data_IF_681338161339
#
_entry.id   IF_681338161339
#
_cell.length_a   1.000
_cell.length_b   1.000
_cell.length_c   1.000
_cell.angle_alpha   90.00
_cell.angle_beta   90.00
_cell.angle_gamma   90.00
#
_symmetry.space_group_name_H-M   'P 1'
#
loop_
_entity.id
_entity.type
_entity.pdbx_description
1 polymer ?
#
# COMPACT_ATOMS: atom_id res chain seq x y z
N UNK A 1 -7.34 -7.05 33.29
CA UNK A 1 -7.69 -6.44 32.12
C UNK A 1 -8.03 -4.95 32.22
N UNK A 2 -7.66 -4.31 31.16
CA UNK A 2 -7.73 -2.19 30.89
C UNK A 2 -9.41 -2.43 31.37
N UNK A 3 -10.37 -2.94 31.68
CA UNK A 3 -11.54 -2.85 31.95
C UNK A 3 -11.87 -3.12 33.64
N UNK A 4 -10.61 -3.56 34.83
CA UNK A 4 -11.12 -4.04 35.73
C UNK A 4 -11.09 -2.76 36.78
N UNK A 5 -10.55 -1.92 36.22
CA UNK A 5 -10.99 -0.72 37.42
C UNK A 5 -11.88 0.59 36.66
N UNK A 6 -12.71 1.78 36.82
CA UNK A 6 -13.09 2.41 36.44
C UNK A 6 -12.45 3.37 35.71
N UNK A 7 -11.38 3.69 36.77
CA UNK A 7 -10.03 5.21 36.30
C UNK A 7 -8.82 4.57 34.96
N UNK A 8 -9.03 3.20 34.94
CA UNK A 8 -8.39 2.58 33.84
C UNK A 8 -9.06 2.81 32.95
N UNK A 9 -10.40 2.15 32.61
CA UNK A 9 -11.32 2.57 31.93
C UNK A 9 -11.45 4.12 31.10
N UNK A 10 -11.95 5.23 32.14
CA UNK A 10 -11.91 6.24 31.45
C UNK A 10 -10.26 6.73 31.49
N UNK A 11 -9.01 6.68 31.84
CA UNK A 11 -8.24 7.00 31.00
C UNK A 11 -7.91 6.50 30.22
N UNK A 12 -8.13 5.14 29.54
CA UNK A 12 -7.85 4.74 27.89
C UNK A 12 -8.84 5.09 27.19
N UNK A 13 -10.12 5.36 27.71
CA UNK A 13 -11.30 5.97 26.91
C UNK A 13 -10.51 7.56 26.61
N UNK A 14 -10.75 8.20 27.18
CA UNK A 14 -9.99 9.91 27.12
C UNK A 14 -9.02 9.65 26.11
N UNK A 15 -7.53 8.79 26.46
CA UNK A 15 -7.08 8.55 25.54
C UNK A 15 -6.86 8.53 23.68
N UNK A 16 -8.07 7.25 24.05
CA UNK A 16 -8.62 6.89 22.65
C UNK A 16 -9.16 8.24 21.93
N UNK A 17 -10.05 8.62 22.10
CA UNK A 17 -10.86 10.18 21.96
C UNK A 17 -9.36 11.12 21.55
N UNK A 18 -8.89 11.44 22.73
CA UNK A 18 -7.77 12.67 22.40
C UNK A 18 -6.80 11.84 20.64
N UNK A 19 -6.49 10.92 20.87
CA UNK A 19 -5.57 10.06 19.43
C UNK A 19 -6.69 10.19 18.08
N UNK A 20 -7.67 10.08 18.20
CA UNK A 20 -8.76 10.36 17.00
C UNK A 20 -9.22 11.60 16.60
N UNK A 21 -9.19 12.30 17.83
CA UNK A 21 -9.32 13.80 17.56
C UNK A 21 -7.72 14.76 17.03
N UNK A 22 -6.72 14.10 17.49
CA UNK A 22 -5.85 14.62 16.58
C UNK A 22 -5.57 14.18 15.32
N UNK A 23 -5.96 13.16 14.76
CA UNK A 23 -5.49 12.53 13.94
C UNK A 23 -6.95 12.92 12.42
N UNK A 24 -8.12 13.38 13.58
CA UNK A 24 -9.15 13.80 12.64
C UNK A 24 -8.26 15.09 12.59
N UNK A 25 -7.81 16.01 13.18
CA UNK A 25 -7.36 17.58 13.51
C UNK A 25 -6.30 17.79 12.29
N UNK A 26 -5.19 16.41 12.09
CA UNK A 26 -4.33 16.60 11.05
C UNK A 26 -4.85 16.58 9.96
N UNK A 27 -5.64 15.96 9.33
CA UNK A 27 -6.43 15.43 8.30
C UNK A 27 -7.32 16.60 7.81
N UNK A 28 -8.16 17.30 8.55
CA UNK A 28 -9.08 18.51 8.68
C UNK A 28 -7.65 19.39 8.21
N UNK A 29 -6.94 19.67 8.83
CA UNK A 29 -5.65 20.70 8.62
C UNK A 29 -5.30 20.90 7.46
N UNK A 30 -5.16 19.39 6.92
CA UNK A 30 -3.94 18.92 5.72
C UNK A 30 -5.31 19.59 4.71
N UNK A 31 -6.31 19.19 4.78
CA UNK A 31 -7.43 19.23 3.38
C UNK A 31 -7.75 20.90 3.49
N UNK A 32 -8.18 21.86 4.51
CA UNK A 32 -8.00 22.92 4.41
C UNK A 32 -6.94 23.68 4.17
N UNK A 33 -5.56 23.20 3.80
CA UNK A 33 -4.66 24.02 3.65
C UNK A 33 -4.27 23.76 2.03
N UNK A 34 -4.62 22.39 1.73
CA UNK A 34 -4.46 21.93 0.31
C UNK A 34 -5.64 20.95 -0.40
N UNK A 35 -6.27 21.86 -0.83
CA UNK A 35 -7.62 20.96 -1.58
C UNK A 35 -7.51 19.90 -2.62
N UNK A 36 -6.23 19.64 -3.00
CA UNK A 36 -5.62 18.78 -4.04
C UNK A 36 -5.13 17.88 -3.38
N UNK A 37 -4.50 18.25 -2.54
CA UNK A 37 -3.32 17.30 -1.94
C UNK A 37 -4.29 15.87 -1.31
N UNK A 38 -3.44 14.79 -1.11
CA UNK A 38 -3.83 13.72 -0.33
C UNK A 38 -4.61 14.03 1.02
N UNK A 39 -5.47 13.33 1.92
CA UNK A 39 -6.29 13.70 2.76
C UNK A 39 -4.77 13.35 3.76
N UNK A 40 -4.21 12.33 3.95
CA UNK A 40 -2.97 11.83 4.65
C UNK A 40 -1.86 11.70 3.90
N UNK A 41 -0.46 12.03 4.15
CA UNK A 41 0.41 11.89 3.70
C UNK A 41 1.07 10.53 4.14
N UNK A 42 2.04 9.70 2.97
CA UNK A 42 2.63 8.26 3.41
C UNK A 42 2.87 8.54 5.09
N UNK A 43 3.79 9.44 5.54
CA UNK A 43 4.45 9.29 6.60
C UNK A 43 3.35 9.29 7.54
N UNK A 44 2.24 10.13 7.51
CA UNK A 44 1.03 10.01 8.42
C UNK A 44 0.45 9.10 8.33
N UNK A 45 0.75 7.74 7.27
CA UNK A 45 -0.66 6.83 6.80
C UNK A 45 0.28 5.60 7.66
N UNK A 46 1.75 5.71 7.64
CA UNK A 46 2.49 4.77 8.34
C UNK A 46 2.21 5.14 10.11
N UNK A 47 2.30 5.83 10.43
CA UNK A 47 2.04 6.08 11.43
C UNK A 47 0.39 5.57 12.41
N UNK A 48 -0.75 6.04 11.59
CA UNK A 48 -1.61 5.91 11.62
C UNK A 48 -2.42 4.31 11.46
N UNK A 49 -1.71 3.13 10.88
CA UNK A 49 -2.03 2.02 10.76
C UNK A 49 -0.83 1.38 11.79
N UNK A 50 0.21 1.74 12.36
CA UNK A 50 1.03 1.51 13.38
C UNK A 50 0.31 1.57 14.42
N UNK A 51 -0.45 2.86 14.64
CA UNK A 51 -0.89 3.50 16.32
C UNK A 51 -2.22 2.25 15.92
N UNK A 52 -3.15 2.16 14.98
CA UNK A 52 -4.47 1.47 14.95
C UNK A 52 -3.81 -0.21 15.45
N UNK A 53 -2.97 -0.66 14.63
CA UNK A 53 -2.75 -2.17 15.06
C UNK A 53 -2.03 -2.20 16.64
N UNK A 54 -1.58 -1.90 17.03
CA UNK A 54 -1.40 -1.32 18.29
C UNK A 54 -2.78 -1.52 19.30
N UNK A 55 -3.01 -0.79 18.87
CA UNK A 55 -4.59 -0.63 20.14
C UNK A 55 -5.59 -2.15 19.55
N UNK A 56 -5.74 -2.57 18.59
CA UNK A 56 -6.23 -4.18 17.62
C UNK A 56 -5.72 -5.06 18.25
N UNK A 57 -4.19 -5.07 18.15
CA UNK A 57 -3.92 -6.47 18.94
C UNK A 57 -4.09 -6.03 20.32
N UNK A 58 -4.41 -5.19 20.91
CA UNK A 58 -4.34 -5.12 22.16
C UNK A 58 -5.50 -5.65 22.84
N UNK A 59 -6.38 -5.67 22.22
CA UNK A 59 -7.57 -5.87 22.40
C UNK A 59 -7.38 -7.69 22.03
N UNK A 60 -7.22 -8.04 21.09
CA UNK A 60 -7.07 -9.30 20.56
C UNK A 60 -6.38 -10.11 21.48
N UNK A 61 -5.42 -9.71 21.99
CA UNK A 61 -4.24 -10.62 23.02
C UNK A 61 -5.00 -11.16 24.47
N UNK A 62 -6.26 -10.13 24.84
CA UNK A 62 -6.80 -10.67 25.92
C UNK A 62 -7.79 -11.94 25.88
N UNK A 63 -6.73 -12.28 26.50
CA UNK A 63 -7.39 -14.31 26.98
C UNK A 63 -8.08 -14.24 28.08
N UNK A 64 -8.99 -15.00 27.99
CA UNK A 64 -9.82 -16.20 28.66
C UNK A 64 -10.83 -15.17 29.46
N UNK A 65 -12.33 -15.53 29.01
CA UNK A 65 -13.28 -16.09 29.62
C UNK A 65 -13.68 -17.34 30.10
N UNK A 66 -13.81 -18.18 29.14
CA UNK A 66 -14.65 -19.20 29.13
C UNK A 66 -13.78 -20.84 28.62
N UNK A 67 -12.35 -20.97 28.74
CA UNK A 67 -11.58 -22.21 28.87
C UNK A 67 -12.10 -22.49 27.13
N UNK A 68 -12.22 -22.16 26.16
CA UNK A 68 -12.36 -22.69 24.74
C UNK A 68 -11.68 -21.62 23.95
N UNK A 69 -9.98 -21.83 24.36
CA UNK A 69 -8.63 -21.27 23.34
C UNK A 69 -9.06 -21.67 21.97
N UNK A 70 -9.26 -22.24 21.62
CA UNK A 70 -9.37 -22.29 20.08
C UNK A 70 -10.24 -21.06 19.41
N UNK A 71 -11.68 -21.18 19.48
CA UNK A 71 -12.91 -20.29 19.03
C UNK A 71 -12.44 -18.98 19.28
N UNK A 72 -11.91 -18.96 20.43
CA UNK A 72 -11.11 -17.37 21.21
C UNK A 72 -10.32 -16.81 20.43
N UNK A 73 -9.74 -17.80 19.44
CA UNK A 73 -8.50 -17.36 18.87
C UNK A 73 -8.28 -17.13 17.25
N UNK A 74 -9.78 -17.73 16.89
CA UNK A 74 -9.81 -17.65 15.21
C UNK A 74 -10.67 -16.46 15.42
N UNK A 75 -11.57 -16.91 16.25
CA UNK A 75 -12.21 -15.03 16.14
C UNK A 75 -11.71 -14.20 16.23
N UNK A 76 -11.04 -13.65 17.16
CA UNK A 76 -9.93 -12.74 17.37
C UNK A 76 -8.85 -12.63 15.70
N UNK A 77 -8.64 -13.10 15.46
CA UNK A 77 -8.04 -13.45 14.48
C UNK A 77 -9.13 -13.15 12.98
N UNK A 78 -10.32 -13.80 12.90
CA UNK A 78 -10.96 -13.20 12.16
C UNK A 78 -11.35 -11.51 12.18
N UNK A 79 -11.60 -11.59 13.76
CA UNK A 79 -11.85 -9.94 13.34
C UNK A 79 -10.98 -8.84 13.46
N UNK A 80 -9.71 -9.32 13.49
CA UNK A 80 -8.82 -8.40 13.23
C UNK A 80 -8.38 -8.32 11.96
N UNK A 81 -8.51 -9.40 11.00
CA UNK A 81 -8.20 -9.62 9.57
C UNK A 81 -9.54 -8.48 8.78
N UNK A 82 -10.55 -8.64 9.74
CA UNK A 82 -11.84 -7.66 8.69
C UNK A 82 -11.42 -6.29 9.48
N UNK A 83 -11.03 -6.40 10.74
CA UNK A 83 -10.75 -4.45 10.93
C UNK A 83 -9.06 -3.99 10.13
N UNK A 84 -8.39 -4.86 9.44
CA UNK A 84 -7.14 -4.72 8.84
C UNK A 84 -7.92 -4.29 7.13
N UNK A 85 -8.71 -5.64 6.66
CA UNK A 85 -9.33 -4.87 5.46
C UNK A 85 -10.07 -3.56 5.44
N UNK A 86 -10.76 -3.30 6.48
CA UNK A 86 -11.69 -1.86 6.72
C UNK A 86 -10.46 -1.07 6.83
N UNK A 87 -9.32 -0.71 7.54
CA UNK A 87 -8.17 0.17 7.73
C UNK A 87 -7.58 0.21 6.16
N UNK A 88 -7.37 -0.97 5.35
CA UNK A 88 -6.22 -0.70 4.92
C UNK A 88 -7.36 0.28 3.25
N UNK A 89 -8.65 -0.50 3.06
CA UNK A 89 -9.28 -0.05 1.89
C UNK A 89 -9.56 1.83 2.10
N UNK A 90 -10.19 2.08 3.35
CA UNK A 90 -10.01 3.58 3.72
C UNK A 90 -8.89 4.32 3.28
N UNK A 91 -7.74 3.32 3.28
CA UNK A 91 -6.36 4.09 2.92
C UNK A 91 -6.47 4.23 1.26
N UNK A 92 -6.54 3.31 0.96
CA UNK A 92 -6.85 3.09 -0.65
C UNK A 92 -7.22 4.28 -1.54
N UNK A 93 -8.73 4.62 -0.48
CA UNK A 93 -9.24 6.35 -0.93
C UNK A 93 -8.74 7.13 -0.29
N UNK A 94 -8.27 7.09 0.80
CA UNK A 94 -7.31 8.44 1.57
C UNK A 94 -6.17 8.33 0.73
N UNK A 95 -5.01 7.55 0.57
CA UNK A 95 -3.79 8.15 -0.17
C UNK A 95 -4.05 7.71 -1.35
N UNK A 96 -4.94 7.39 -2.10
CA UNK A 96 -5.09 7.76 -4.12
C UNK A 96 -4.36 8.67 -4.57
N UNK A 97 -3.41 9.46 -5.43
CA UNK A 97 -3.51 10.74 -5.30
C UNK A 97 -4.22 11.10 -6.58
N UNK A 98 -4.80 11.82 -6.64
CA UNK A 98 -5.61 12.11 -7.75
C UNK A 98 -4.54 12.65 -9.05
N UNK A 99 -5.59 12.00 -10.57
CA UNK A 99 -5.08 11.66 -11.90
C UNK A 99 -3.86 12.59 -11.74
N UNK A 100 -3.98 14.38 -11.68
CA UNK A 100 -3.14 15.14 -12.45
C UNK A 100 -1.51 15.50 -11.60
N UNK A 101 -1.76 14.82 -10.16
CA UNK A 101 -0.90 15.15 -8.99
C UNK A 101 0.17 13.80 -9.68
N UNK A 102 -0.50 12.92 -10.12
CA UNK A 102 0.37 11.96 -10.73
C UNK A 102 1.29 12.15 -12.06
N UNK A 103 0.28 12.81 -12.83
CA UNK A 103 0.82 13.64 -13.89
C UNK A 103 1.92 14.55 -13.65
N UNK A 104 1.78 15.04 -12.91
CA UNK A 104 2.97 16.21 -12.54
C UNK A 104 4.05 15.32 -12.39
N UNK A 105 4.18 13.96 -10.89
CA UNK A 105 5.09 13.77 -10.97
C UNK A 105 5.33 12.76 -11.73
N UNK A 106 4.64 12.33 -12.76
CA UNK A 106 5.46 11.28 -13.87
C UNK A 106 6.35 12.27 -14.60
N UNK A 107 6.08 13.42 -14.82
CA UNK A 107 7.44 14.51 -15.55
C UNK A 107 8.35 14.88 -14.74
N UNK A 108 8.04 14.86 -13.34
CA UNK A 108 9.15 15.38 -12.70
C UNK A 108 10.02 13.90 -12.48
N UNK A 109 9.92 12.65 -12.34
CA UNK A 109 10.42 11.28 -12.67
C UNK A 109 11.06 11.33 -13.77
N UNK A 110 10.77 11.34 -14.29
CA UNK A 110 11.40 11.36 -15.90
C UNK A 110 12.18 12.37 -16.15
N UNK A 111 12.37 13.57 -15.96
CA UNK A 111 13.69 14.75 -15.79
C UNK A 111 14.79 14.18 -14.21
N UNK A 112 14.09 13.83 -13.76
CA UNK A 112 15.04 13.33 -12.49
C UNK A 112 15.88 11.99 -12.96
N UNK A 113 14.95 11.52 -13.93
CA UNK A 113 16.01 9.96 -14.13
C UNK A 113 16.96 10.25 -15.09
N UNK A 114 16.50 11.05 -16.47
CA UNK A 114 17.67 11.82 -17.53
C UNK A 114 18.81 12.54 -16.02
N UNK A 115 18.72 13.40 -15.66
CA UNK A 115 19.60 13.94 -15.23
C UNK A 115 20.60 13.36 -13.82
N UNK A 116 19.62 12.31 -13.38
CA UNK A 116 20.48 11.39 -12.69
C UNK A 116 21.46 10.73 -13.67
N UNK A 117 21.22 9.97 -14.61
CA UNK A 117 21.90 9.66 -15.60
C UNK A 117 23.13 10.51 -15.98
N UNK A 118 22.73 11.90 -16.61
CA UNK A 118 24.07 12.48 -17.11
C UNK A 118 25.17 12.90 -15.64
N UNK A 119 24.56 12.82 -14.53
CA UNK A 119 25.65 13.22 -13.76
C UNK A 119 26.17 11.97 -13.34
N UNK A 120 25.44 10.66 -13.29
CA UNK A 120 26.36 9.27 -13.22
C UNK A 120 27.55 9.03 -14.14
N UNK A 121 27.00 9.30 -15.75
CA UNK A 121 27.94 9.15 -16.85
C UNK A 121 29.29 9.86 -16.52
N UNK A 122 28.80 11.44 -16.14
CA UNK A 122 30.23 12.85 -16.01
C UNK A 122 30.82 12.38 -14.53
N UNK A 123 30.63 11.73 -13.89
CA UNK A 123 31.59 11.20 -12.84
C UNK A 123 32.36 9.69 -13.14
N UNK A 124 31.65 8.93 -13.81
CA UNK A 124 32.37 8.21 -14.50
C UNK A 124 33.72 8.79 -15.51
N UNK A 125 33.01 9.74 -16.01
CA UNK A 125 34.38 10.30 -17.15
C UNK A 125 35.18 10.84 -16.35
N UNK A 126 35.06 11.85 -15.25
CA UNK A 126 35.43 12.46 -14.49
C UNK A 126 36.68 11.82 -13.25
N UNK A 127 36.69 10.21 -13.00
CA UNK A 127 36.96 9.29 -12.95
C UNK A 127 38.76 8.92 -13.33
N UNK A 128 38.43 9.07 -14.49
CA UNK A 128 39.46 8.95 -15.65
C UNK A 128 40.16 10.63 -16.09
N UNK A 129 40.26 11.53 -14.81
CA UNK A 129 40.91 12.76 -15.35
C UNK A 129 41.19 13.72 -14.09
N UNK A 130 42.04 12.55 -13.52
CA UNK A 130 42.62 12.72 -12.23
C UNK A 130 44.42 13.59 -12.57
N UNK A 131 44.52 14.41 -13.16
CA UNK A 131 45.38 14.95 -13.82
C UNK A 131 45.83 16.36 -14.45
N UNK A 132 44.55 17.12 -14.52
CA UNK A 132 44.75 18.29 -14.71
C UNK A 132 43.87 19.46 -13.80
N UNK A 133 44.35 19.42 -12.25
CA UNK A 133 43.96 20.96 -11.51
C UNK A 133 44.84 21.71 -11.98
N UNK A 134 44.84 22.65 -12.62
CA UNK A 134 45.43 24.27 -12.61
C UNK A 134 43.94 24.79 -13.51
N UNK A 135 43.51 26.08 -12.66
CA UNK A 135 42.82 26.58 -13.65
C UNK A 135 41.32 26.42 -13.94
N UNK A 136 40.69 27.01 -12.50
CA UNK A 136 39.21 27.86 -12.24
C UNK A 136 39.18 28.80 -11.67
N UNK A 137 39.06 30.13 -11.73
CA UNK A 137 39.07 31.21 -10.87
C UNK A 137 37.22 30.94 -9.84
N UNK A 138 37.83 31.86 -8.69
CA UNK A 138 36.93 31.77 -7.80
C UNK A 138 35.41 32.24 -8.17
N UNK A 139 34.61 32.72 -8.90
CA UNK A 139 33.69 33.27 -8.82
C UNK A 139 32.28 32.58 -9.65
N UNK A 140 32.10 31.37 -8.97
CA UNK A 140 30.25 31.08 -9.25
C UNK A 140 29.71 30.55 -8.24
N UNK A 141 28.75 31.25 -7.90
CA UNK A 141 27.84 31.14 -6.69
C UNK A 141 27.53 30.34 -6.24
N UNK A 142 28.05 29.48 -5.32
CA UNK A 142 27.52 28.42 -3.94
C UNK A 142 26.43 28.89 -3.90
N UNK A 143 25.66 29.77 -3.92
CA UNK A 143 24.23 29.48 -3.45
C UNK A 143 23.49 29.23 -4.51
N UNK A 144 23.54 29.57 -5.75
CA UNK A 144 22.80 28.99 -6.98
C UNK A 144 22.55 27.69 -6.88
N UNK A 145 23.67 27.03 -6.83
CA UNK A 145 24.21 25.86 -6.98
C UNK A 145 23.10 24.72 -5.78
N UNK A 146 23.47 24.87 -4.61
CA UNK A 146 22.51 24.53 -3.47
C UNK A 146 21.21 24.88 -3.25
N UNK A 147 20.78 25.77 -4.18
CA UNK A 147 19.36 25.43 -4.54
C UNK A 147 18.61 24.35 -5.45
N UNK A 148 19.40 24.03 -5.87
CA UNK A 148 18.67 23.00 -6.98
C UNK A 148 19.59 21.85 -6.54
N UNK A 149 20.61 21.45 -5.50
CA UNK A 149 21.18 20.49 -4.77
C UNK A 149 19.68 20.34 -3.94
N UNK A 150 19.03 21.11 -3.10
CA UNK A 150 18.15 20.49 -2.27
C UNK A 150 16.89 20.07 -2.83
N UNK A 151 17.17 19.03 -3.90
CA UNK A 151 15.59 18.37 -4.32
C UNK A 151 16.45 17.31 -4.88
N UNK A 152 17.39 16.55 -5.15
CA UNK A 152 17.69 15.35 -5.17
C UNK A 152 17.08 14.24 -4.09
N UNK A 153 16.19 14.32 -4.14
CA UNK A 153 15.44 13.25 -3.91
C UNK A 153 15.69 11.72 -4.90
N UNK A 154 16.18 10.67 -4.20
CA UNK A 154 16.33 9.12 -5.37
C UNK A 154 15.01 8.61 -5.46
N UNK A 155 14.78 8.14 -6.50
CA UNK A 155 13.71 7.84 -6.99
C UNK A 155 12.90 7.06 -6.00
N UNK A 156 13.53 6.49 -5.24
CA UNK A 156 13.33 5.36 -4.05
C UNK A 156 12.18 6.05 -3.47
N UNK A 157 13.29 6.94 -2.22
CA UNK A 157 13.08 7.99 -1.73
C UNK A 157 12.21 9.06 -1.95
N UNK A 158 11.66 9.23 -3.13
CA UNK A 158 10.01 10.02 -3.52
C UNK A 158 9.07 9.28 -3.79
N UNK A 159 9.29 7.31 -4.13
CA UNK A 159 8.22 6.82 -3.88
C UNK A 159 8.18 6.41 -2.69
N UNK A 160 8.34 6.51 -1.64
CA UNK A 160 8.48 5.88 -0.14
C UNK A 160 7.71 7.25 0.25
N UNK A 161 8.19 8.16 0.14
CA UNK A 161 8.16 9.77 0.75
C UNK A 161 7.38 10.73 -0.04
N UNK A 162 7.09 10.58 -1.22
CA UNK A 162 6.59 11.78 -2.08
C UNK A 162 4.89 11.47 -2.15
N UNK A 163 4.56 12.51 -1.80
CA UNK A 163 3.02 12.91 -1.46
C UNK A 163 2.39 12.67 -3.21
N UNK A 164 2.66 12.92 -4.34
CA UNK A 164 2.76 13.04 -5.47
C UNK A 164 2.90 11.33 -6.21
N UNK A 165 3.86 10.68 -6.07
CA UNK A 165 3.85 8.95 -6.07
C UNK A 165 2.93 8.74 -6.18
N UNK A 166 2.79 7.24 -6.82
CA UNK A 166 2.12 6.00 -7.01
C UNK A 166 1.77 5.56 -5.48
N UNK A 167 0.73 5.45 -5.11
CA UNK A 167 0.16 4.88 -3.77
C UNK A 167 0.25 3.53 -3.65
N UNK A 168 0.80 2.82 -4.48
CA UNK A 168 0.86 1.22 -4.66
C UNK A 168 1.83 0.88 -3.70
N UNK A 169 3.06 1.99 -3.46
CA UNK A 169 4.03 1.80 -3.39
C UNK A 169 4.21 1.70 -1.17
N UNK A 170 2.98 3.12 -0.84
CA UNK A 170 2.60 3.44 0.19
C UNK A 170 1.72 2.02 0.95
N UNK A 171 1.04 1.63 0.23
CA UNK A 171 0.36 0.87 0.21
C UNK A 171 0.68 -0.37 0.64
N UNK A 172 1.79 -0.99 -0.03
CA UNK A 172 2.70 -1.94 0.35
C UNK A 172 3.39 -2.31 2.11
N UNK A 173 3.78 -0.92 1.99
CA UNK A 173 4.27 -0.39 3.23
C UNK A 173 3.44 -0.29 4.42
N UNK A 174 2.26 0.06 4.43
CA UNK A 174 1.26 0.14 5.23
C UNK A 174 0.50 -1.26 5.44
N UNK A 175 0.62 -1.84 4.71
CA UNK A 175 0.14 -3.67 4.39
C UNK A 175 1.01 -4.05 5.17
N UNK A 176 2.71 -4.23 5.17
CA UNK A 176 3.62 -4.84 5.92
C UNK A 176 3.62 -4.51 7.63
N UNK A 177 3.69 -3.15 7.56
CA UNK A 177 3.10 -2.50 9.05
C UNK A 177 2.07 -3.25 9.55
N UNK A 178 0.87 -3.49 9.06
CA UNK A 178 -0.57 -4.17 8.91
C UNK A 178 -0.33 -5.83 9.43
N UNK A 179 0.23 -6.70 8.67
CA UNK A 179 0.60 -7.81 8.79
C UNK A 179 1.73 -8.53 10.03
N UNK A 180 2.81 -7.42 9.80
CA UNK A 180 3.75 -7.67 10.44
C UNK A 180 3.63 -8.38 12.32
N UNK A 181 2.90 -7.78 12.82
CA UNK A 181 2.35 -7.82 14.55
C UNK A 181 1.75 -9.22 14.02
N UNK A 182 1.11 -9.02 13.24
CA UNK A 182 0.23 -10.45 13.61
C UNK A 182 0.77 -11.70 13.20
N UNK A 183 1.45 -11.74 12.02
CA UNK A 183 2.15 -13.15 11.91
C UNK A 183 3.27 -13.58 12.50
N UNK A 184 3.94 -12.22 13.81
CA UNK A 184 4.66 -12.35 15.12
C UNK A 184 3.97 -13.15 15.83
N UNK A 185 2.83 -12.66 16.08
CA UNK A 185 1.98 -13.19 17.13
C UNK A 185 1.40 -14.63 16.66
N UNK A 186 1.15 -15.21 15.39
CA UNK A 186 0.87 -16.42 15.23
C UNK A 186 1.76 -17.32 15.24
N UNK A 187 3.64 -16.87 14.84
CA UNK A 187 4.70 -17.43 14.67
C UNK A 187 4.83 -17.71 16.43
N UNK A 188 4.75 -17.29 17.06
CA UNK A 188 5.41 -16.83 18.44
C UNK A 188 3.63 -17.70 19.42
N UNK A 189 2.90 -18.35 18.58
CA UNK A 189 1.94 -19.26 19.53
C UNK A 189 2.00 -20.60 18.90
N UNK A 190 2.32 -21.16 20.29
CA UNK A 190 2.42 -22.62 20.19
C UNK A 190 1.07 -23.52 20.57
N UNK A 191 0.07 -23.36 19.35
CA UNK A 191 -1.41 -23.71 19.84
C UNK A 191 -1.04 -25.35 19.14
N UNK A 192 -1.16 -26.40 19.61
CA UNK A 192 -1.60 -27.80 19.23
C UNK A 192 -2.27 -28.13 18.33
N UNK A 193 -1.74 -28.72 16.77
CA UNK A 193 -2.48 -28.68 15.97
C UNK A 193 -2.86 -27.42 15.01
N UNK A 194 -2.10 -26.52 15.40
CA UNK A 194 -2.46 -25.57 14.08
C UNK A 194 -1.00 -25.56 13.24
N UNK A 195 -1.79 -25.88 11.81
CA UNK A 195 -0.81 -26.10 10.66
C UNK A 195 -0.45 -24.29 10.12
N UNK A 196 0.67 -23.99 10.70
CA UNK A 196 1.22 -22.94 10.47
C UNK A 196 1.43 -22.75 9.19
N UNK A 197 1.60 -24.25 7.96
CA UNK A 197 1.64 -23.51 6.68
C UNK A 197 0.83 -23.07 6.01
N UNK A 198 -0.25 -23.87 6.51
CA UNK A 198 -1.65 -22.91 5.52
C UNK A 198 -1.57 -21.80 6.47
N UNK A 199 -1.62 -21.27 7.34
CA UNK A 199 -1.45 -20.04 7.85
C UNK A 199 -0.75 -18.69 7.11
N UNK A 200 0.73 -19.38 6.92
CA UNK A 200 1.52 -18.30 6.17
C UNK A 200 0.84 -18.22 4.91
N UNK A 201 0.79 -19.24 4.00
CA UNK A 201 -0.05 -19.08 2.30
C UNK A 201 -1.27 -18.48 2.90
N UNK A 202 -2.37 -18.44 3.62
CA UNK A 202 -3.28 -17.11 4.25
C UNK A 202 -2.63 -16.04 4.15
N UNK A 203 -1.51 -15.99 4.48
CA UNK A 203 -1.06 -14.60 5.36
C UNK A 203 -0.58 -13.80 3.87
N UNK A 204 0.05 -14.88 2.68
CA UNK A 204 0.61 -14.85 1.63
C UNK A 204 -0.70 -14.27 0.29
N UNK A 205 -1.91 -14.88 0.54
CA UNK A 205 -2.59 -14.55 0.22
C UNK A 205 -3.60 -13.76 0.40
N UNK A 206 -3.61 -12.68 1.44
CA UNK A 206 -4.04 -11.89 2.13
C UNK A 206 -3.26 -10.20 1.45
N UNK A 207 -1.69 -10.91 1.52
CA UNK A 207 -1.15 -9.83 1.19
C UNK A 207 -1.25 -9.76 -0.60
N UNK A 208 -1.11 -10.61 -0.95
CA UNK A 208 -1.15 -10.32 -2.99
C UNK A 208 -2.69 -10.02 -3.10
N UNK A 209 -3.61 -10.15 -2.71
CA UNK A 209 -5.16 -9.69 -2.67
C UNK A 209 -5.23 -8.11 -2.81
N UNK A 210 -4.23 -7.48 -0.89
CA UNK A 210 -4.39 -5.61 -1.37
C UNK A 210 -3.33 -5.56 -2.21
N UNK A 211 -2.45 -6.29 -2.76
CA UNK A 211 -1.21 -5.17 -3.18
C UNK A 211 -2.17 -5.39 -4.82
N UNK A 212 -2.71 -6.66 -4.99
CA UNK A 212 -3.85 -6.39 -6.87
C UNK A 212 -4.64 -5.25 -6.18
N UNK A 213 -5.63 -5.22 -5.43
CA UNK A 213 -6.69 -4.14 -5.30
C UNK A 213 -6.19 -2.71 -5.48
N UNK A 214 -4.96 -2.53 -4.44
CA UNK A 214 -3.95 -1.22 -4.49
C UNK A 214 -3.70 -0.98 -5.79
N UNK A 215 -3.33 -2.06 -6.81
CA UNK A 215 -2.88 -1.38 -7.99
C UNK A 215 -3.97 -1.78 -9.00
N UNK A 216 -5.31 -1.97 -8.99
CA UNK A 216 -6.77 -2.19 -9.83
C UNK A 216 -6.92 -0.74 -9.34
N UNK A 217 -7.16 0.13 -8.30
CA UNK A 217 -7.71 1.62 -7.66
C UNK A 217 -6.81 2.17 -8.30
N UNK A 218 -5.13 1.65 -8.18
CA UNK A 218 -4.74 3.03 -8.53
C UNK A 218 -4.70 3.42 -10.59
N UNK A 219 -4.75 2.11 -11.30
CA UNK A 219 -5.10 2.19 -12.63
C UNK A 219 -6.53 2.52 -12.72
N UNK A 220 -7.28 2.10 -12.29
CA UNK A 220 -8.86 3.05 -12.67
C UNK A 220 -8.46 4.33 -12.16
N UNK A 221 -7.87 5.07 -11.28
CA UNK A 221 -8.06 6.49 -10.95
C UNK A 221 -7.24 6.85 -11.79
N UNK A 222 -6.34 6.24 -12.69
CA UNK A 222 -5.60 7.18 -13.67
C UNK A 222 -6.28 7.22 -15.02
N UNK A 223 -7.54 6.36 -15.51
CA UNK A 223 -8.28 6.20 -16.42
C UNK A 223 -8.72 8.01 -17.16
N UNK A 224 -8.86 8.23 -17.98
CA UNK A 224 -10.22 9.08 -18.37
C UNK A 224 -11.32 9.29 -18.17
N UNK A 225 -11.45 8.94 -17.21
CA UNK A 225 -13.52 8.74 -17.17
C UNK A 225 -14.03 10.00 -16.31
N UNK A 226 -15.30 10.08 -16.21
CA UNK A 226 -16.00 11.02 -15.18
C UNK A 226 -16.15 10.11 -14.11
N UNK A 227 -16.59 10.37 -12.63
CA UNK A 227 -17.00 9.50 -11.41
C UNK A 227 -15.74 8.61 -11.27
N UNK A 228 -14.30 8.66 -11.85
CA UNK A 228 -13.60 7.42 -11.44
C UNK A 228 -13.50 6.85 -10.13
N UNK A 229 -14.00 7.43 -8.48
CA UNK A 229 -13.79 6.97 -7.55
C UNK A 229 -15.07 5.73 -7.81
N UNK A 230 -16.26 6.10 -8.06
CA UNK A 230 -17.36 5.05 -8.21
C UNK A 230 -16.71 3.52 -9.32
N UNK A 231 -16.15 4.17 -10.31
CA UNK A 231 -15.71 2.87 -10.98
C UNK A 231 -14.80 2.21 -10.23
N UNK A 232 -13.43 2.63 -9.45
CA UNK A 232 -12.89 2.31 -8.49
C UNK A 232 -13.81 1.05 -7.82
N UNK A 233 -14.35 1.48 -6.92
CA UNK A 233 -15.27 0.92 -5.78
C UNK A 233 -16.62 0.16 -6.29
N UNK A 234 -17.04 0.23 -7.76
CA UNK A 234 -17.68 -0.88 -8.43
C UNK A 234 -16.96 -1.75 -8.73
N UNK A 235 -15.74 -1.81 -9.38
CA UNK A 235 -14.47 -2.83 -10.22
C UNK A 235 -14.32 -3.42 -8.66
N UNK A 236 -13.83 -3.08 -7.50
CA UNK A 236 -13.33 -3.55 -5.93
C UNK A 236 -15.08 -4.63 -5.93
N UNK A 237 -15.64 -3.93 -5.51
CA UNK A 237 -16.62 -4.67 -4.63
C UNK A 237 -17.27 -5.95 -6.11
N UNK A 238 -17.07 -5.63 -7.09
CA UNK A 238 -17.05 -6.74 -8.37
C UNK A 238 -16.45 -7.87 -8.39
N UNK A 239 -14.78 -7.63 -8.09
CA UNK A 239 -13.94 -8.28 -8.09
C UNK A 239 -14.06 -8.95 -6.86
N UNK A 240 -14.22 -8.52 -5.81
CA UNK A 240 -14.38 -9.20 -4.37
C UNK A 240 -15.79 -10.09 -4.69
N UNK A 241 -17.37 -9.69 -4.65
CA UNK A 241 -17.92 -10.57 -4.55
C UNK A 241 -18.57 -11.77 -5.73
N UNK A 242 -18.04 -11.23 -7.22
CA UNK A 242 -18.44 -12.07 -8.10
C UNK A 242 -17.60 -13.13 -8.51
N UNK A 243 -16.52 -13.79 -7.74
CA UNK A 243 -15.94 -14.71 -7.91
C UNK A 243 -16.64 -16.25 -6.91
N UNK A 244 -17.39 -15.33 -6.27
CA UNK A 244 -18.03 -15.84 -4.69
C UNK A 244 -19.26 -16.60 -5.15
N UNK A 245 -20.59 -15.30 -5.65
CA UNK A 245 -21.51 -15.46 -5.84
C UNK A 245 -21.22 -16.48 -7.36
N UNK A 246 -20.69 -16.16 -8.05
CA UNK A 246 -20.62 -17.35 -9.04
C UNK A 246 -20.59 -19.02 -8.56
N UNK A 247 -19.48 -18.72 -7.89
CA UNK A 247 -18.79 -20.31 -7.46
C UNK A 247 -20.24 -20.93 -6.89
N UNK A 248 -20.54 -20.08 -6.02
CA UNK A 248 -22.09 -20.42 -5.11
C UNK A 248 -23.06 -20.92 -5.93
N UNK A 249 -24.00 -20.05 -7.07
CA UNK A 249 -24.59 -20.12 -8.09
C UNK A 249 -24.59 -21.61 -9.01
N UNK A 250 -23.16 -21.88 -9.12
CA UNK A 250 -22.78 -22.68 -9.80
C UNK A 250 -22.90 -24.11 -8.96
N UNK A 251 -23.00 -23.95 -8.01
CA UNK A 251 -22.57 -25.54 -6.96
C UNK A 251 -21.62 -25.99 -6.86
N UNK A 252 -20.38 -24.48 -7.28
CA UNK A 252 -19.04 -25.25 -7.01
C UNK A 252 -18.12 -25.07 -5.78
N UNK A 253 -18.53 -26.05 -4.70
CA UNK A 253 -17.76 -26.56 -3.06
C UNK A 253 -16.54 -26.44 -3.32
N UNK A 254 -15.79 -26.36 -2.33
CA UNK A 254 -14.23 -25.64 -1.91
C UNK A 254 -13.70 -27.20 -1.79
N UNK A 255 -14.45 -28.33 -1.32
CA UNK A 255 -14.22 -29.97 -1.15
C UNK A 255 -13.74 -30.39 -2.09
N UNK A 256 -14.84 -30.29 -3.17
CA UNK A 256 -14.58 -30.90 -4.36
C UNK A 256 -13.62 -30.08 -5.28
N UNK A 257 -13.85 -28.88 -5.06
CA UNK A 257 -12.93 -27.63 -6.47
C UNK A 257 -11.93 -26.97 -5.52
N UNK A 258 -11.33 -26.99 -4.53
CA UNK A 258 -10.44 -26.03 -3.82
C UNK A 258 -9.94 -25.42 -4.63
N UNK A 259 -9.12 -25.61 -6.06
CA UNK A 259 -8.25 -25.01 -6.81
C UNK A 259 -9.45 -23.79 -7.18
N UNK A 260 -10.29 -23.36 -7.46
CA UNK A 260 -11.06 -22.24 -8.06
C UNK A 260 -11.59 -21.13 -6.94
N UNK A 261 -11.27 -21.91 -5.22
CA UNK A 261 -11.92 -21.35 -4.23
C UNK A 261 -10.29 -20.37 -3.80
N UNK A 262 -9.22 -20.99 -4.14
CA UNK A 262 -8.33 -20.41 -4.33
C UNK A 262 -7.47 -18.74 -4.96
N UNK A 263 -8.51 -18.67 -6.28
CA UNK A 263 -8.45 -17.91 -7.23
C UNK A 263 -9.81 -16.81 -6.70
N UNK A 264 -10.78 -16.97 -5.89
CA UNK A 264 -11.59 -16.34 -5.57
C UNK A 264 -11.04 -15.34 -4.65
N UNK A 265 -12.10 -14.59 -3.67
CA UNK A 265 -12.12 -13.25 -2.63
C UNK A 265 -11.30 -14.47 -1.24
N UNK A 266 -12.25 -15.19 -1.25
CA UNK A 266 -11.79 -16.29 -0.24
C UNK A 266 -11.12 -17.33 -0.24
N UNK A 267 -9.54 -17.33 -0.44
CA UNK A 267 -8.83 -18.14 -0.56
C UNK A 267 -8.61 -18.91 0.27
N UNK A 268 -8.90 -18.48 1.68
CA UNK A 268 -8.65 -19.42 3.11
C UNK A 268 -10.06 -20.34 3.14
N UNK A 269 -11.08 -20.63 2.19
CA UNK A 269 -11.85 -21.50 2.27
C UNK A 269 -11.47 -22.53 0.97
N UNK A 270 -10.80 -22.32 0.38
CA UNK A 270 -10.03 -23.44 -0.49
C UNK A 270 -8.57 -23.91 -0.23
N UNK A 271 -8.22 -22.83 0.95
CA UNK A 271 -6.60 -23.50 1.59
C UNK A 271 -6.97 -24.58 2.47
N UNK A 272 -8.40 -24.66 3.03
CA UNK A 272 -8.76 -25.68 4.07
C UNK A 272 -8.29 -27.27 3.69
N UNK A 273 -9.29 -27.31 1.91
CA UNK A 273 -9.32 -28.71 1.55
C UNK A 273 -8.02 -28.63 0.32
N UNK A 274 -7.59 -27.47 0.03
CA UNK A 274 -6.53 -27.56 -0.97
C UNK A 274 -5.10 -28.30 -0.34
N UNK A 275 -4.70 -28.88 -1.81
CA UNK A 275 -2.91 -29.67 -1.38
C UNK A 275 -1.74 -28.16 -1.21
N UNK A 276 -0.66 -28.68 -0.80
CA UNK A 276 0.13 -27.62 -0.44
C UNK A 276 0.48 -27.24 -2.43
N UNK A 277 0.82 -28.22 -3.42
CA UNK A 277 0.90 -27.73 -4.68
C UNK A 277 0.09 -27.04 -5.52
N UNK A 278 -1.41 -27.42 -5.33
CA UNK A 278 -2.55 -26.30 -6.01
C UNK A 278 -1.96 -24.89 -5.41
N UNK A 279 -2.17 -24.88 -3.57
CA UNK A 279 -1.87 -23.58 -3.40
C UNK A 279 -0.54 -22.65 -3.55
N UNK A 280 0.70 -23.55 -4.06
CA UNK A 280 1.42 -22.75 -4.71
C UNK A 280 1.09 -22.28 -5.87
N UNK A 281 0.70 -23.41 -6.86
CA UNK A 281 0.34 -22.92 -8.66
C UNK A 281 -0.45 -21.58 -8.19
N UNK A 282 -1.97 -21.68 -7.52
CA UNK A 282 -2.89 -20.21 -6.96
C UNK A 282 -1.73 -19.27 -6.71
N UNK A 283 -1.10 -19.26 -5.80
CA UNK A 283 0.02 -17.96 -5.67
C UNK A 283 1.06 -17.32 -6.60
N UNK A 284 1.60 -18.50 -7.24
CA UNK A 284 2.50 -17.96 -8.74
C UNK A 284 1.11 -17.44 -9.42
N UNK A 285 -0.10 -17.78 -10.36
CA UNK A 285 -1.25 -17.26 -10.39
C UNK A 285 -1.76 -15.73 -10.50
N UNK A 286 -1.36 -15.68 -9.16
CA UNK A 286 -1.65 -14.14 -8.37
C UNK A 286 -0.64 -13.36 -8.39
N UNK A 287 0.46 -13.97 -8.21
CA UNK A 287 2.12 -13.33 -8.74
C UNK A 287 1.80 -12.66 -9.92
N UNK A 288 1.90 -13.36 -10.94
CA UNK A 288 1.69 -13.37 -12.41
C UNK A 288 0.65 -12.04 -12.93
N UNK A 289 -0.10 -12.04 -11.78
CA UNK A 289 -1.74 -10.91 -12.35
C UNK A 289 -0.71 -9.81 -11.78
N UNK A 290 -0.31 -9.80 -10.17
CA UNK A 290 0.55 -8.62 -9.57
C UNK A 290 1.28 -8.00 -10.62
N UNK A 291 1.81 -8.51 -11.04
CA UNK A 291 3.17 -8.66 -11.82
C UNK A 291 2.63 -7.81 -12.89
N UNK A 292 1.42 -8.19 -13.90
CA UNK A 292 1.10 -7.11 -15.40
C UNK A 292 0.28 -6.14 -14.79
N UNK A 293 0.12 -6.14 -13.63
CA UNK A 293 -0.91 -4.91 -13.07
C UNK A 293 0.17 -3.81 -13.00
N UNK A 294 1.24 -4.23 -12.47
CA UNK A 294 2.23 -3.16 -11.82
C UNK A 294 2.94 -2.95 -13.04
N UNK A 295 3.37 -3.78 -14.05
CA UNK A 295 3.98 -3.23 -15.50
C UNK A 295 3.56 -2.30 -16.54
N UNK A 296 1.42 -2.99 -16.48
CA UNK A 296 0.84 -1.78 -16.66
C UNK A 296 0.33 -0.13 -16.08
N UNK A 297 0.70 -0.14 -15.03
CA UNK A 297 0.69 0.79 -14.05
C UNK A 297 1.57 1.54 -14.47
N UNK A 298 3.13 1.08 -14.43
CA UNK A 298 4.29 2.09 -15.25
C UNK A 298 3.84 2.14 -16.42
N UNK A 299 3.52 1.74 -17.88
CA UNK A 299 3.33 1.74 -18.88
C UNK A 299 2.84 3.29 -19.29
N UNK A 300 1.56 3.35 -17.97
CA UNK A 300 0.49 4.02 -18.16
C UNK A 300 0.97 5.70 -17.99
N UNK A 301 1.96 5.28 -16.48
CA UNK A 301 2.96 6.66 -15.81
C UNK A 301 3.49 7.40 -16.86
N UNK A 302 4.21 6.21 -17.92
CA UNK A 302 5.55 7.07 -18.63
C UNK A 302 4.61 7.38 -19.99
N UNK A 303 3.38 6.76 -20.47
CA UNK A 303 3.08 7.45 -21.49
C UNK A 303 2.23 8.63 -21.69
N UNK A 304 1.85 9.15 -20.35
CA UNK A 304 1.28 10.01 -19.63
C UNK A 304 2.18 11.34 -19.38
N UNK A 305 3.59 10.85 -18.71
CA UNK A 305 4.59 12.10 -19.04
C UNK A 305 4.42 12.72 -20.21
N UNK A 306 5.03 11.57 -21.06
CA UNK A 306 5.61 11.78 -22.55
C UNK A 306 4.31 12.87 -23.03
N UNK A 307 3.12 12.58 -23.10
CA UNK A 307 2.11 13.36 -23.73
C UNK A 307 2.05 14.58 -23.38
N UNK A 308 2.09 15.05 -22.28
CA UNK A 308 1.92 16.20 -21.55
C UNK A 308 3.22 16.96 -21.52
N UNK A 309 4.44 16.33 -21.63
CA UNK A 309 5.70 16.90 -21.73
C UNK A 309 5.80 17.48 -23.79
N UNK A 310 5.23 16.63 -24.56
CA UNK A 310 5.23 17.03 -25.80
C UNK A 310 4.07 18.21 -25.91
N UNK A 311 2.93 18.21 -25.59
CA UNK A 311 1.95 19.10 -25.25
C UNK A 311 2.64 20.75 -25.09
N UNK A 312 3.52 20.53 -24.16
CA UNK A 312 4.17 21.81 -23.69
C UNK A 312 5.20 22.04 -24.51
N UNK A 313 5.74 21.69 -24.97
CA UNK A 313 6.62 21.66 -25.85
C UNK A 313 6.34 22.66 -27.50
N UNK A 314 4.96 21.92 -27.94
CA UNK A 314 4.13 22.37 -29.03
C UNK A 314 3.72 23.77 -29.24
N UNK A 315 3.60 24.42 -27.36
CA UNK A 315 2.89 25.03 -27.18
C UNK A 315 3.73 26.44 -27.11
N UNK A 316 5.10 26.23 -27.16
CA UNK A 316 6.40 27.05 -26.88
C UNK A 316 7.25 27.52 -28.03
N UNK A 317 6.63 26.85 -28.93
CA UNK A 317 6.82 26.60 -30.36
C UNK A 317 6.16 27.64 -31.50
N UNK A 318 5.07 28.37 -30.76
CA UNK A 318 3.98 29.36 -31.42
C UNK A 318 3.93 30.63 -31.01
#
# INVERSE_FOLDING_TARGET
>A
PIGARDISLVGFTLFNYGLWIYWIGQSLQRCFRNPHATVFSKGQSYSLVACLEVIILGFSVQAEINGYWWNDFFSNLAMLSILNVVILFGLMALLSPQRQALQDWARYSQVSEKRSGKISQQTRRRGDAGTRRNEIPPHISFTRYNKLQTRQRTLVQDLVWGEKSPAVVAMAINLAIATTPTLLWILLQSVENLDKTKILFGAAFFASWMMIYASLVQLILMMRTPKRVIWAAGTVAATTCLPVTVLGVLGIFPDENPTLWLFSTFPWVGLEYGTTTTVWMALLGQGIVLVLLNLQLRRQLKQVGESASKALLSMDNR
#
